data_IF_535501655490
#
_entry.id   IF_535501655490
#
_cell.length_a   1.000
_cell.length_b   1.000
_cell.length_c   1.000
_cell.angle_alpha   90.00
_cell.angle_beta   90.00
_cell.angle_gamma   90.00
#
_symmetry.space_group_name_H-M   'P 1'
#
loop_
_entity.id
_entity.type
_entity.pdbx_description
1 polymer ?
#
# COMPACT_ATOMS: atom_id res chain seq x y z
N UNK A 1 4.15 24.05 -2.68
CA UNK A 1 5.43 24.33 -2.32
C UNK A 1 5.77 23.70 -1.24
N UNK A 2 5.50 24.59 0.07
CA UNK A 2 6.02 24.09 1.43
C UNK A 2 5.13 22.21 1.77
N UNK A 3 4.23 21.77 1.51
CA UNK A 3 3.60 20.46 1.60
C UNK A 3 4.73 19.39 0.72
N UNK A 4 5.45 19.89 -0.54
CA UNK A 4 6.69 19.20 -0.97
C UNK A 4 7.97 18.85 0.00
N UNK A 5 8.05 20.51 0.21
CA UNK A 5 9.52 20.30 1.13
C UNK A 5 9.15 19.02 2.52
N UNK A 6 7.77 19.21 3.23
CA UNK A 6 7.94 19.01 4.55
C UNK A 6 7.89 17.19 4.07
N UNK A 7 7.61 16.97 2.89
CA UNK A 7 7.59 15.52 2.57
C UNK A 7 9.18 15.19 2.01
N UNK A 8 9.55 15.95 1.40
CA UNK A 8 10.93 15.82 0.86
C UNK A 8 11.92 15.72 2.02
N UNK A 9 11.61 16.60 3.45
CA UNK A 9 12.72 16.92 4.47
C UNK A 9 11.92 15.75 5.04
N UNK A 10 10.73 15.22 5.24
CA UNK A 10 10.60 14.02 6.52
C UNK A 10 11.28 13.11 6.74
N UNK A 11 11.82 12.41 7.62
CA UNK A 11 12.45 11.09 7.78
C UNK A 11 12.38 9.67 7.64
N UNK A 12 11.10 9.84 7.00
CA UNK A 12 10.27 8.47 6.53
C UNK A 12 10.44 8.50 4.74
N UNK A 13 10.43 9.30 3.79
CA UNK A 13 10.82 9.52 2.79
C UNK A 13 12.84 9.34 2.35
N UNK A 14 13.24 10.10 3.51
CA UNK A 14 14.58 10.17 3.29
C UNK A 14 15.23 8.97 3.60
N UNK A 15 15.00 8.47 4.91
CA UNK A 15 15.59 6.79 5.01
C UNK A 15 15.21 5.87 4.32
N UNK A 16 14.02 5.62 3.97
CA UNK A 16 13.31 4.34 2.71
C UNK A 16 13.75 5.00 1.23
N UNK A 17 13.84 5.90 1.09
CA UNK A 17 14.54 5.99 -0.53
C UNK A 17 16.36 5.18 -0.64
N UNK A 18 16.69 5.32 0.47
CA UNK A 18 17.78 4.56 0.39
C UNK A 18 17.98 3.31 0.69
N UNK A 19 17.03 2.54 0.92
CA UNK A 19 16.71 0.83 1.83
C UNK A 19 16.08 0.33 0.98
N UNK A 20 15.11 0.66 -0.17
CA UNK A 20 13.93 -0.34 -0.71
C UNK A 20 13.85 0.74 -1.91
N UNK A 21 12.82 -0.30 -2.52
CA UNK A 21 12.29 -0.18 -4.07
C UNK A 21 11.14 0.93 -3.84
N UNK A 22 10.22 0.65 -2.38
CA UNK A 22 9.47 1.42 -2.04
C UNK A 22 8.69 2.60 -3.05
N UNK A 23 10.10 3.72 -2.55
CA UNK A 23 9.87 5.38 -3.41
C UNK A 23 9.53 4.98 -4.53
N UNK A 24 9.75 3.71 -5.51
CA UNK A 24 9.71 3.85 -6.82
C UNK A 24 8.12 3.42 -7.27
N UNK A 25 7.63 2.26 -6.43
CA UNK A 25 6.11 2.14 -6.23
C UNK A 25 5.23 3.39 -6.11
N UNK A 26 5.89 4.00 -4.78
CA UNK A 26 5.19 5.64 -4.70
C UNK A 26 5.13 6.83 -5.47
N UNK A 27 6.85 6.70 -6.28
CA UNK A 27 6.53 7.56 -7.64
C UNK A 27 5.58 7.65 -8.82
N UNK A 28 5.64 5.62 -9.33
CA UNK A 28 4.70 5.71 -10.54
C UNK A 28 3.17 5.44 -10.09
N UNK A 29 3.27 5.54 -8.66
CA UNK A 29 1.46 5.72 -8.21
C UNK A 29 0.94 7.27 -8.18
N UNK A 30 1.96 7.74 -7.96
CA UNK A 30 1.65 9.18 -8.03
C UNK A 30 1.93 9.88 -9.37
N UNK A 31 2.74 9.64 -10.22
CA UNK A 31 2.70 9.84 -11.30
C UNK A 31 1.47 9.32 -11.99
N UNK A 32 1.04 8.11 -11.96
CA UNK A 32 -0.12 8.04 -12.40
C UNK A 32 -1.42 8.88 -11.84
N UNK A 33 -1.48 8.89 -10.94
CA UNK A 33 -2.48 9.80 -10.19
C UNK A 33 -2.64 11.27 -10.96
N UNK A 34 -1.24 11.52 -11.10
CA UNK A 34 -0.91 12.91 -11.66
C UNK A 34 -1.34 13.05 -12.71
N UNK A 35 -1.15 12.24 -13.94
CA UNK A 35 -1.52 12.21 -14.89
C UNK A 35 -3.10 11.91 -15.44
N UNK A 36 -3.58 11.32 -14.60
CA UNK A 36 -4.96 10.76 -14.55
C UNK A 36 -5.64 12.16 -14.22
N UNK A 37 -5.46 12.76 -13.50
CA UNK A 37 -6.11 14.14 -12.71
C UNK A 37 -5.49 15.45 -14.07
N UNK A 38 -4.17 15.24 -14.72
CA UNK A 38 -4.57 16.07 -15.89
C UNK A 38 -4.87 15.31 -17.41
N UNK A 39 -5.64 14.50 -16.98
CA UNK A 39 -6.90 14.04 -18.22
C UNK A 39 -5.46 13.30 -19.49
N UNK A 40 -4.29 13.20 -18.85
CA UNK A 40 -3.23 12.15 -19.88
C UNK A 40 -3.50 10.72 -19.42
N UNK A 41 -4.49 9.76 -19.70
CA UNK A 41 -5.33 8.68 -19.58
C UNK A 41 -3.79 7.82 -20.03
N UNK A 42 -3.75 7.78 -21.18
CA UNK A 42 -2.15 6.66 -21.55
C UNK A 42 -0.91 6.91 -20.58
N UNK A 43 -0.77 7.86 -20.19
CA UNK A 43 0.07 8.33 -19.76
C UNK A 43 0.19 7.27 -18.32
N UNK A 44 -0.96 7.69 -17.36
CA UNK A 44 -0.99 7.53 -16.66
C UNK A 44 -1.23 5.97 -15.98
N UNK A 45 -1.77 5.02 -17.56
CA UNK A 45 -2.03 3.79 -17.43
C UNK A 45 -0.79 2.94 -17.43
N UNK A 46 0.51 3.60 -18.23
CA UNK A 46 1.51 3.13 -18.66
C UNK A 46 2.48 2.61 -17.16
N UNK A 47 2.48 4.52 -16.41
CA UNK A 47 2.99 4.39 -14.94
C UNK A 47 2.48 4.03 -14.26
N UNK A 48 0.94 3.47 -14.16
CA UNK A 48 0.49 2.34 -13.54
C UNK A 48 0.96 1.15 -13.80
N UNK A 49 1.01 0.74 -14.92
CA UNK A 49 1.65 -0.47 -15.45
C UNK A 49 3.02 -0.92 -15.02
N UNK A 50 4.20 0.19 -15.02
CA UNK A 50 5.55 -0.02 -14.15
C UNK A 50 5.41 0.08 -13.03
N UNK A 51 4.32 1.01 -12.51
CA UNK A 51 4.52 0.70 -10.83
C UNK A 51 3.55 -0.78 -10.32
N UNK A 52 2.72 -1.43 -10.99
CA UNK A 52 2.76 -2.42 -10.54
C UNK A 52 3.21 -3.60 -11.05
N UNK A 53 4.33 -3.25 -11.81
CA UNK A 53 6.05 -4.36 -12.17
C UNK A 53 6.47 -4.28 -10.86
N UNK A 54 6.89 -3.25 -10.25
CA UNK A 54 7.42 -2.79 -8.91
C UNK A 54 7.19 -3.46 -7.72
N UNK A 55 5.19 -3.37 -7.63
CA UNK A 55 4.59 -4.01 -7.08
C UNK A 55 2.87 -3.41 -7.12
N UNK A 56 2.14 -4.47 -6.62
CA UNK A 56 1.01 -4.25 -7.13
C UNK A 56 0.10 -2.89 -6.80
N UNK A 57 0.37 -2.21 -5.66
CA UNK A 57 -0.12 -1.14 -4.93
C UNK A 57 -0.85 -0.24 -6.12
N UNK A 58 0.05 0.37 -7.38
CA UNK A 58 -0.62 1.31 -7.76
C UNK A 58 -1.49 0.82 -8.92
N UNK A 59 -1.49 -0.60 -8.89
CA UNK A 59 -2.85 -0.89 -9.43
C UNK A 59 -4.07 -0.28 -8.95
N UNK A 60 -3.92 -0.23 -7.94
CA UNK A 60 -5.13 -0.06 -6.63
C UNK A 60 -6.01 1.46 -7.45
N UNK A 61 -5.17 2.46 -8.39
CA UNK A 61 -5.73 3.32 -9.24
C UNK A 61 -6.98 2.47 -10.39
N UNK A 62 -6.64 1.76 -10.48
CA UNK A 62 -8.05 1.17 -11.00
C UNK A 62 -9.63 1.41 -10.59
N UNK A 63 -9.71 1.51 -8.94
CA UNK A 63 -10.91 1.24 -8.26
C UNK A 63 -11.35 3.10 -8.61
N UNK A 64 -10.12 4.00 -8.41
CA UNK A 64 -10.31 5.46 -8.83
C UNK A 64 -11.25 5.48 -10.16
N UNK A 65 -10.80 4.50 -11.30
CA UNK A 65 -11.33 4.74 -12.47
C UNK A 65 -12.53 4.10 -12.50
N UNK A 66 -12.79 2.76 -12.15
CA UNK A 66 -14.35 1.93 -11.93
C UNK A 66 -15.49 3.27 -11.36
N UNK A 67 -15.02 4.39 -10.33
CA UNK A 67 -15.75 4.96 -9.90
C UNK A 67 -15.85 5.95 -10.44
N UNK A 68 -14.91 6.83 -11.17
CA UNK A 68 -15.02 8.62 -11.53
C UNK A 68 -15.17 8.55 -13.09
N UNK A 69 -14.94 7.31 -14.22
CA UNK A 69 -15.09 7.35 -15.35
C UNK A 69 -15.96 6.32 -15.96
N UNK A 70 -16.14 7.28 -17.13
CA UNK A 70 -17.46 5.82 -18.02
C UNK A 70 -16.71 4.40 -17.88
N UNK A 71 -17.24 3.34 -18.59
CA UNK A 71 -16.61 1.81 -18.51
C UNK A 71 -15.74 2.02 -20.11
N UNK A 72 -16.13 2.34 -20.63
CA UNK A 72 -14.93 2.56 -22.59
C UNK A 72 -13.94 3.33 -22.07
N UNK A 73 -13.44 3.79 -21.22
CA UNK A 73 -12.88 4.85 -20.76
C UNK A 73 -11.29 3.47 -19.61
N UNK A 74 -12.35 3.06 -18.89
CA UNK A 74 -11.85 2.13 -18.28
C UNK A 74 -11.15 1.28 -18.33
N UNK A 75 -11.68 0.44 -19.75
CA UNK A 75 -11.64 -1.03 -20.02
C UNK A 75 -10.49 -0.41 -21.16
N UNK A 76 -10.09 0.80 -21.68
CA UNK A 76 -9.17 1.22 -22.70
C UNK A 76 -7.93 1.38 -21.40
N UNK A 77 -7.79 2.35 -20.63
CA UNK A 77 -6.90 2.17 -19.17
C UNK A 77 -6.81 0.80 -18.71
N UNK A 78 -7.26 -0.20 -18.45
CA UNK A 78 -7.02 -1.41 -18.20
C UNK A 78 -6.28 -2.22 -19.26
N UNK A 79 -7.17 -1.99 -20.23
CA UNK A 79 -5.88 -2.63 -21.43
C UNK A 79 -4.64 -2.55 -22.04
N UNK A 80 -4.57 -1.23 -21.60
CA UNK A 80 -3.20 -0.56 -22.00
C UNK A 80 -2.41 -1.06 -20.49
N UNK A 81 -2.83 -0.74 -19.51
CA UNK A 81 -1.86 -1.05 -18.02
C UNK A 81 -1.23 -2.72 -18.59
N UNK A 82 -2.47 -3.79 -19.09
CA UNK A 82 -2.51 -5.02 -19.10
C UNK A 82 -1.66 -5.50 -19.43
N UNK A 83 -1.57 -4.55 -21.24
CA UNK A 83 -0.92 -5.13 -22.47
C UNK A 83 0.63 -4.63 -22.45
N UNK A 84 1.23 -3.56 -21.35
CA UNK A 84 2.47 -3.28 -20.43
C UNK A 84 2.74 -4.31 -19.95
N UNK A 85 1.90 -4.83 -18.99
CA UNK A 85 2.64 -5.62 -17.91
C UNK A 85 2.50 -7.12 -18.43
N UNK A 86 1.82 -7.61 -19.72
CA UNK A 86 2.06 -8.80 -20.32
C UNK A 86 2.96 -8.60 -21.01
N UNK A 87 3.35 -7.33 -21.64
CA UNK A 87 4.84 -7.47 -22.42
C UNK A 87 6.41 -8.27 -21.30
N UNK A 88 6.06 -7.34 -20.49
CA UNK A 88 7.34 -7.89 -19.66
C UNK A 88 7.26 -9.20 -19.05
N UNK A 89 6.13 -9.75 -18.91
CA UNK A 89 6.06 -11.19 -18.14
C UNK A 89 6.06 -12.00 -19.42
N UNK A 90 5.37 -12.00 -20.92
CA UNK A 90 5.42 -12.72 -21.61
C UNK A 90 7.08 -13.63 -21.87
N UNK A 91 7.90 -12.65 -22.43
CA UNK A 91 9.04 -12.90 -22.55
C UNK A 91 9.74 -14.44 -21.20
N UNK A 92 9.56 -13.65 -19.90
CA UNK A 92 9.62 -14.83 -18.85
C UNK A 92 8.84 -16.09 -18.95
N UNK A 93 7.43 -16.03 -18.94
CA UNK A 93 6.97 -17.10 -19.16
C UNK A 93 7.67 -17.94 -20.43
N UNK A 94 8.23 -17.49 -21.67
CA UNK A 94 8.59 -18.43 -22.46
C UNK A 94 10.07 -19.01 -22.25
N UNK A 95 10.75 -18.10 -21.10
CA UNK A 95 11.64 -18.84 -21.18
C UNK A 95 11.65 -19.53 -19.56
N UNK A 96 10.54 -19.27 -18.47
CA UNK A 96 10.57 -20.31 -17.71
C UNK A 96 9.06 -20.11 -16.93
N UNK A 97 8.20 -20.83 -17.12
CA UNK A 97 6.90 -20.99 -16.69
C UNK A 97 7.14 -20.95 -15.55
N UNK A 98 7.74 -21.70 -14.77
CA UNK A 98 7.95 -22.46 -13.27
C UNK A 98 7.73 -21.60 -12.45
N UNK A 99 9.72 -20.74 -12.65
CA UNK A 99 10.20 -19.74 -11.76
C UNK A 99 9.11 -18.35 -12.07
N UNK A 100 8.66 -18.15 -13.49
CA UNK A 100 7.71 -17.14 -13.53
C UNK A 100 6.50 -17.00 -12.99
N UNK A 101 5.80 -18.21 -12.44
CA UNK A 101 4.57 -18.23 -12.13
C UNK A 101 4.87 -17.73 -10.28
N UNK A 102 5.80 -18.75 -10.09
CA UNK A 102 6.41 -18.82 -8.56
C UNK A 102 6.44 -17.51 -8.16
N UNK A 103 6.89 -16.80 -9.00
CA UNK A 103 7.16 -15.11 -8.45
C UNK A 103 6.12 -14.14 -8.36
N UNK A 104 5.09 -14.33 -9.32
CA UNK A 104 3.79 -13.39 -9.21
C UNK A 104 3.22 -14.28 -8.41
N UNK A 105 2.98 -15.43 -7.57
CA UNK A 105 2.14 -16.10 -6.43
C UNK A 105 2.93 -16.03 -4.71
N UNK A 106 4.08 -16.30 -4.80
CA UNK A 106 4.73 -16.06 -3.58
C UNK A 106 4.24 -14.95 -2.81
N UNK A 107 4.28 -14.11 -3.19
CA UNK A 107 3.04 -12.92 -2.18
C UNK A 107 2.27 -13.56 -1.55
N UNK A 108 1.53 -14.03 -1.98
CA UNK A 108 0.05 -14.80 -1.17
C UNK A 108 -0.08 -16.15 -0.51
N UNK A 109 1.45 -16.77 -0.68
CA UNK A 109 1.78 -17.40 0.18
C UNK A 109 2.08 -17.15 1.48
N UNK A 110 2.48 -15.99 1.96
CA UNK A 110 3.84 -15.29 2.91
C UNK A 110 2.48 -15.31 4.45
N UNK A 111 3.28 -15.65 5.40
CA UNK A 111 2.50 -15.81 6.48
C UNK A 111 2.36 -14.12 7.16
N UNK A 112 1.36 -14.28 7.71
CA UNK A 112 1.07 -12.58 8.42
C UNK A 112 2.44 -12.49 8.99
N UNK A 113 2.32 -10.89 8.69
CA UNK A 113 3.75 -9.80 9.41
C UNK A 113 3.14 -8.57 9.72
N UNK A 114 3.76 -8.26 10.50
CA UNK A 114 3.60 -6.68 10.97
C UNK A 114 2.04 -6.21 11.10
N UNK A 115 1.18 -7.10 11.65
CA UNK A 115 -0.18 -6.35 11.87
C UNK A 115 -0.61 -7.01 12.48
N UNK A 116 -2.56 -6.60 12.82
CA UNK A 116 -2.55 -6.86 13.72
C UNK A 116 -3.10 -8.45 13.46
N UNK A 117 -3.12 -9.29 12.30
CA UNK A 117 -3.09 -10.16 11.79
C UNK A 117 -2.01 -11.23 12.25
N UNK A 118 -0.47 -10.56 12.22
CA UNK A 118 0.39 -11.14 12.41
C UNK A 118 0.24 -11.57 14.38
N UNK A 119 -0.40 -10.48 14.92
CA UNK A 119 -0.47 -10.95 16.35
C UNK A 119 -1.07 -11.79 16.95
N UNK A 120 -2.63 -12.00 16.09
CA UNK A 120 -3.46 -13.01 15.84
C UNK A 120 -2.85 -14.29 15.66
N UNK A 121 -2.31 -14.41 15.03
CA UNK A 121 -1.52 -15.53 14.23
C UNK A 121 -0.57 -15.68 14.71
N UNK A 122 0.17 -14.99 16.01
CA UNK A 122 1.34 -15.38 16.22
C UNK A 122 2.92 -15.69 15.42
N UNK A 123 2.53 -14.47 14.60
CA UNK A 123 3.64 -14.31 13.73
C UNK A 123 4.52 -13.17 14.21
N UNK A 124 5.92 -13.35 14.65
CA UNK A 124 6.67 -12.17 15.16
C UNK A 124 7.83 -11.78 14.10
N UNK A 125 7.88 -11.66 12.96
CA UNK A 125 8.55 -12.00 11.96
C UNK A 125 8.75 -10.71 10.95
N UNK A 126 9.24 -10.25 10.24
CA UNK A 126 9.07 -9.80 8.95
C UNK A 126 8.57 -10.62 7.79
N UNK A 127 8.65 -9.92 6.92
CA UNK A 127 7.22 -10.29 5.85
C UNK A 127 8.70 -11.00 4.62
N UNK A 128 10.15 -11.76 5.38
CA UNK A 128 10.96 -12.22 4.45
C UNK A 128 10.71 -13.63 4.07
N UNK A 129 11.44 -13.55 3.06
CA UNK A 129 10.72 -15.44 2.06
C UNK A 129 12.36 -16.00 2.47
N UNK A 130 12.45 -15.95 3.77
CA UNK A 130 13.65 -16.85 4.61
C UNK A 130 15.02 -17.02 4.48
N UNK A 131 15.96 -18.17 3.86
CA UNK A 131 17.06 -17.54 3.73
C UNK A 131 17.13 -17.00 1.88
N UNK A 132 18.50 -16.80 1.77
CA UNK A 132 18.66 -16.22 0.08
C UNK A 132 18.88 -16.99 -0.57
N UNK A 133 19.64 -18.33 -0.32
CA UNK A 133 19.73 -19.74 -1.07
C UNK A 133 18.76 -20.22 -1.48
N UNK A 134 17.68 -20.05 -1.12
CA UNK A 134 16.76 -20.88 -1.00
C UNK A 134 15.87 -20.30 -2.73
N UNK A 135 16.16 -18.66 -2.54
CA UNK A 135 14.96 -18.07 -3.42
C UNK A 135 15.22 -18.14 -4.81
N UNK A 136 16.78 -19.36 -5.28
CA UNK A 136 16.47 -19.83 -6.97
C UNK A 136 15.97 -20.89 -7.07
N UNK A 137 15.66 -21.65 -6.21
CA UNK A 137 14.32 -22.76 -6.00
C UNK A 137 12.94 -22.84 -6.25
N UNK A 138 12.09 -22.86 -6.90
CA UNK A 138 10.32 -22.68 -6.83
C UNK A 138 10.63 -23.72 -5.79
N UNK A 139 10.68 -24.76 -5.67
CA UNK A 139 10.35 -25.19 -3.96
C UNK A 139 10.67 -24.17 -2.58
N UNK A 140 11.00 -23.64 -2.90
CA UNK A 140 11.40 -22.84 -1.23
C UNK A 140 10.45 -21.85 -0.95
N UNK A 141 9.16 -22.08 -1.58
CA UNK A 141 8.12 -21.10 -1.33
C UNK A 141 7.22 -21.99 -0.70
N UNK A 142 7.19 -23.22 -0.42
CA UNK A 142 6.21 -23.95 0.30
C UNK A 142 6.63 -24.53 1.54
N UNK A 143 8.05 -23.98 2.05
CA UNK A 143 8.54 -23.67 3.40
C UNK A 143 7.76 -22.59 4.19
N UNK A 144 6.67 -22.80 4.46
CA UNK A 144 6.13 -21.42 4.94
C UNK A 144 6.32 -21.37 6.40
N UNK A 145 7.21 -20.14 6.95
CA UNK A 145 8.23 -19.59 7.52
C UNK A 145 6.97 -18.70 8.91
N UNK A 146 6.20 -19.65 9.13
CA UNK A 146 5.44 -18.93 10.72
C UNK A 146 4.25 -19.77 10.70
N UNK A 147 3.34 -19.45 11.49
CA UNK A 147 1.97 -19.95 11.62
C UNK A 147 0.81 -19.69 10.52
N UNK A 148 -0.49 -20.34 10.41
CA UNK A 148 -1.27 -19.87 9.54
C UNK A 148 -2.53 -19.03 10.23
N UNK A 149 -2.65 -18.68 9.39
CA UNK A 149 -4.05 -17.17 9.58
C UNK A 149 -5.10 -18.12 10.42
N UNK A 150 -5.69 -17.87 11.74
CA UNK A 150 -6.10 -17.93 12.63
C UNK A 150 -7.85 -17.34 11.64
N UNK A 151 -7.26 -15.96 10.96
CA UNK A 151 -8.75 -15.88 10.22
C UNK A 151 -8.30 -15.86 8.68
N UNK A 152 -9.23 -16.58 7.70
CA UNK A 152 -8.91 -17.27 6.53
C UNK A 152 -8.38 -15.98 6.01
N UNK A 153 -7.69 -15.75 4.75
CA UNK A 153 -7.50 -14.35 4.04
C UNK A 153 -8.47 -14.22 3.45
N UNK A 154 -9.11 -15.14 2.70
CA UNK A 154 -10.22 -14.87 1.70
C UNK A 154 -11.55 -14.16 2.71
N UNK A 155 -11.61 -14.41 4.16
CA UNK A 155 -12.86 -14.04 4.37
C UNK A 155 -12.39 -12.25 5.01
N UNK A 156 -11.13 -12.11 5.18
CA UNK A 156 -10.59 -10.59 5.81
C UNK A 156 -10.95 -9.77 4.36
N UNK A 157 -10.71 -10.12 3.22
CA UNK A 157 -10.31 -9.92 1.57
C UNK A 157 -12.18 -9.47 1.68
N UNK A 158 -13.41 -10.40 1.84
CA UNK A 158 -14.62 -10.35 1.63
C UNK A 158 -15.48 -9.09 2.56
N UNK A 159 -14.59 -9.18 3.66
CA UNK A 159 -15.32 -7.78 4.73
C UNK A 159 -14.92 -6.34 4.28
N UNK A 160 -12.79 -6.95 3.73
CA UNK A 160 -12.01 -5.37 3.20
C UNK A 160 -13.34 -4.45 1.69
N UNK A 161 -13.97 -5.85 0.69
CA UNK A 161 -14.43 -5.74 -0.37
C UNK A 161 -16.02 -5.19 0.10
N UNK A 162 -16.55 -5.76 1.15
CA UNK A 162 -18.03 -4.98 1.65
C UNK A 162 -17.76 -3.80 2.27
N UNK A 163 -16.74 -3.07 2.77
CA UNK A 163 -16.15 -1.82 3.29
C UNK A 163 -15.80 -0.80 2.24
N UNK A 164 -15.05 -1.38 1.33
CA UNK A 164 -15.13 -0.84 -0.10
C UNK A 164 -16.04 -0.08 -0.78
N UNK A 165 -17.17 -1.55 -0.80
CA UNK A 165 -18.62 -1.27 -1.60
C UNK A 165 -19.51 -0.11 -0.92
N UNK A 166 -19.39 -0.06 0.32
CA UNK A 166 -20.06 0.86 1.11
C UNK A 166 -19.44 2.25 0.41
N UNK A 167 -18.05 2.21 1.15
CA UNK A 167 -17.36 3.38 0.29
C UNK A 167 -17.80 4.24 -1.05
N UNK A 168 -17.32 2.83 -2.13
CA UNK A 168 -17.94 3.25 -3.18
C UNK A 168 -19.30 3.97 -3.12
N UNK A 169 -20.84 3.43 -2.60
CA UNK A 169 -21.93 3.82 -3.00
C UNK A 169 -22.26 5.07 -2.24
N UNK A 170 -21.19 4.97 -1.20
CA UNK A 170 -21.54 6.78 -0.39
C UNK A 170 -20.42 8.09 -0.69
N UNK A 171 -19.61 7.89 -1.46
CA UNK A 171 -19.13 8.53 -2.15
C UNK A 171 -19.51 9.90 -2.84
N UNK A 172 -19.52 11.43 -2.78
CA UNK A 172 -19.98 12.44 -3.01
C UNK A 172 -19.38 13.43 -3.65
N UNK A 173 -17.91 13.12 -3.09
CA UNK A 173 -17.00 14.07 -3.88
C UNK A 173 -16.49 13.71 -5.18
N UNK A 174 -16.55 14.88 -6.35
CA UNK A 174 -16.19 14.11 -7.56
C UNK A 174 -14.91 15.15 -8.24
N UNK A 175 -14.48 15.73 -7.50
CA UNK A 175 -13.40 16.43 -8.15
C UNK A 175 -12.04 15.70 -7.89
N UNK A 176 -11.03 16.42 -8.17
CA UNK A 176 -9.50 15.96 -7.79
C UNK A 176 -8.93 15.47 -6.74
N UNK A 177 -9.85 15.99 -5.58
CA UNK A 177 -9.33 15.73 -4.06
C UNK A 177 -10.26 14.83 -3.88
N UNK A 178 -11.35 14.54 -4.35
CA UNK A 178 -12.15 13.76 -4.42
C UNK A 178 -11.84 12.16 -4.75
N UNK A 179 -10.91 11.99 -6.30
CA UNK A 179 -10.34 10.65 -6.53
C UNK A 179 -9.00 10.55 -5.92
N UNK A 180 -8.07 11.79 -5.38
CA UNK A 180 -7.28 11.63 -4.31
C UNK A 180 -7.75 11.06 -3.62
N UNK A 181 -8.23 11.53 -2.18
CA UNK A 181 -9.37 10.99 -1.33
C UNK A 181 -9.40 8.95 -1.26
N UNK A 182 -9.94 9.03 -2.70
CA UNK A 182 -10.61 7.82 -2.87
C UNK A 182 -9.43 6.73 -3.39
N UNK A 183 -8.56 7.42 -3.69
CA UNK A 183 -7.42 6.12 -3.85
C UNK A 183 -6.59 6.02 -2.43
N UNK A 184 -6.45 6.99 -1.90
CA UNK A 184 -6.16 6.85 -0.13
C UNK A 184 -6.76 6.09 0.92
N UNK A 185 -8.13 6.03 0.77
CA UNK A 185 -8.98 5.20 1.47
C UNK A 185 -8.90 3.44 0.74
N UNK A 186 -8.93 3.60 -0.36
CA UNK A 186 -8.64 2.40 -1.21
C UNK A 186 -7.58 1.47 -0.84
N UNK A 187 -6.42 2.06 -0.43
CA UNK A 187 -4.45 1.58 -0.31
C UNK A 187 -5.08 1.61 1.38
N UNK A 188 -5.39 2.21 2.02
CA UNK A 188 -5.60 1.68 3.34
C UNK A 188 -6.50 0.70 3.92
N UNK A 189 -7.53 0.44 3.27
CA UNK A 189 -8.53 -0.49 3.06
C UNK A 189 -7.95 -1.70 3.20
N UNK A 190 -7.09 -1.60 1.73
CA UNK A 190 -6.03 -2.66 1.21
C UNK A 190 -4.75 -3.10 2.16
N UNK A 191 -4.56 -2.24 2.88
CA UNK A 191 -3.30 -2.08 3.68
C UNK A 191 -4.05 -3.02 5.20
N UNK A 192 -5.15 -2.51 5.78
CA UNK A 192 -5.83 -3.04 6.77
C UNK A 192 -6.43 -4.46 6.99
N UNK A 193 -6.62 -4.90 5.57
CA UNK A 193 -7.03 -6.39 5.22
C UNK A 193 -5.79 -7.45 5.28
N UNK A 194 -4.51 -7.21 4.42
CA UNK A 194 -3.82 -7.68 3.65
C UNK A 194 -3.16 -8.44 5.07
N UNK A 195 -2.52 -9.78 4.83
CA UNK A 195 -1.35 -10.35 5.88
C UNK A 195 -0.34 -9.70 6.17
N UNK A 196 -0.03 -8.65 5.42
CA UNK A 196 1.01 -8.06 5.94
C UNK A 196 1.29 -6.52 5.13
N UNK A 197 1.57 -5.32 6.01
CA UNK A 197 2.18 -4.56 5.17
C UNK A 197 3.38 -3.60 6.01
N UNK A 198 4.38 -3.47 5.26
CA UNK A 198 5.81 -3.22 6.03
C UNK A 198 5.71 -1.74 6.45
N UNK A 199 6.19 -1.27 7.81
CA UNK A 199 6.36 0.03 8.22
C UNK A 199 6.96 0.69 7.07
N UNK A 200 8.15 0.74 5.66
CA UNK A 200 8.23 0.99 4.70
C UNK A 200 7.08 1.97 3.52
N UNK A 201 5.98 1.69 3.58
CA UNK A 201 4.89 1.53 2.92
C UNK A 201 4.71 2.73 3.64
N UNK A 202 4.94 3.38 4.55
CA UNK A 202 4.25 4.77 4.91
C UNK A 202 4.53 5.72 3.89
N UNK A 203 5.66 5.52 2.93
CA UNK A 203 5.90 6.50 1.81
C UNK A 203 4.70 6.57 1.30
N UNK A 204 3.86 5.95 0.87
CA UNK A 204 3.21 5.93 -0.26
C UNK A 204 1.90 6.58 0.54
N UNK A 205 1.39 6.36 1.87
CA UNK A 205 0.37 7.18 2.74
C UNK A 205 0.29 8.36 2.79
N UNK A 206 2.04 9.05 3.07
CA UNK A 206 2.43 10.38 3.69
C UNK A 206 2.00 11.20 2.24
N UNK A 207 2.29 10.95 1.01
CA UNK A 207 2.26 11.84 0.07
C UNK A 207 0.56 12.12 -0.11
N UNK A 208 0.12 11.21 -0.21
CA UNK A 208 -1.11 11.00 -0.57
C UNK A 208 -2.40 11.49 0.39
N UNK A 209 -2.08 11.49 2.24
CA UNK A 209 -2.36 12.39 3.12
C UNK A 209 -2.78 13.71 3.05
N UNK A 210 -1.39 14.28 2.83
CA UNK A 210 -0.64 15.11 2.58
C UNK A 210 -1.52 16.34 1.17
N UNK A 211 -1.76 15.46 0.25
CA UNK A 211 -2.41 16.05 -0.91
C UNK A 211 -3.94 16.23 -0.66
N UNK A 212 -4.93 14.77 0.13
CA UNK A 212 -6.23 15.26 0.72
C UNK A 212 -6.59 16.35 2.24
N UNK A 213 -5.43 16.63 3.13
CA UNK A 213 -5.53 16.90 4.25
C UNK A 213 -3.93 18.02 4.26
N UNK A 214 -4.16 18.87 3.45
CA UNK A 214 -2.64 20.03 2.99
C UNK A 214 -2.83 21.40 4.63
N UNK A 215 -3.32 20.69 6.12
CA UNK A 215 -3.49 21.34 6.92
C UNK A 215 -2.60 21.06 8.03
N UNK A 216 -2.49 21.75 9.00
CA UNK A 216 -1.39 21.60 10.70
C UNK A 216 -2.00 19.44 11.03
N UNK A 217 -3.04 19.52 10.84
CA UNK A 217 -3.12 17.86 11.40
C UNK A 217 -3.03 16.48 10.41
N UNK A 218 -2.76 17.15 9.04
CA UNK A 218 -2.66 15.84 7.62
C UNK A 218 -0.77 16.11 8.48
N UNK A 219 0.07 17.21 8.25
CA UNK A 219 0.96 17.24 8.66
C UNK A 219 1.91 16.58 10.23
N UNK A 220 0.55 16.79 11.11
CA UNK A 220 0.81 16.26 12.62
C UNK A 220 0.74 14.76 12.35
N UNK A 221 -0.35 14.47 11.54
CA UNK A 221 -0.59 12.84 11.69
C UNK A 221 0.20 12.22 11.10
N UNK A 222 1.09 12.84 9.73
CA UNK A 222 2.48 12.65 8.76
C UNK A 222 3.58 12.20 10.00
N UNK A 223 3.67 13.18 10.57
CA UNK A 223 4.77 12.75 11.94
C UNK A 223 4.52 11.93 13.20
N UNK A 224 3.47 11.60 13.74
CA UNK A 224 3.31 10.51 14.64
C UNK A 224 3.48 9.09 13.69
N UNK A 225 2.92 9.33 12.96
CA UNK A 225 2.49 7.98 11.79
C UNK A 225 3.74 7.29 11.49
N UNK A 226 4.76 8.41 11.04
CA UNK A 226 5.90 8.29 10.53
C UNK A 226 7.13 7.42 12.31
N UNK A 227 7.03 8.57 13.08
CA UNK A 227 7.40 8.16 14.79
C UNK A 227 7.02 6.57 14.64
N UNK A 228 5.90 6.50 14.93
CA UNK A 228 5.51 5.06 15.27
C UNK A 228 5.85 3.57 14.53
N UNK A 229 5.90 4.24 13.32
CA UNK A 229 6.32 3.08 12.20
C UNK A 229 7.93 3.56 12.18
N UNK A 230 8.66 3.71 12.58
CA UNK A 230 9.91 4.20 12.76
C UNK A 230 10.85 3.01 13.97
N UNK A 231 9.83 3.33 14.98
CA UNK A 231 9.95 2.31 16.06
C UNK A 231 10.06 1.56 16.05
N UNK A 232 9.13 0.69 15.14
CA UNK A 232 8.80 -0.72 14.80
C UNK A 232 9.86 -1.16 14.05
N UNK A 233 10.25 -0.31 12.88
CA UNK A 233 11.16 -0.23 12.09
C UNK A 233 11.86 0.66 11.54
N UNK A 234 12.87 0.73 11.87
CA UNK A 234 14.15 -0.31 12.10
C UNK A 234 14.43 -0.64 13.81
N UNK A 235 13.99 0.20 14.52
CA UNK A 235 14.29 0.77 15.66
C UNK A 235 14.04 -1.02 16.63
N UNK A 236 12.91 -1.16 16.84
CA UNK A 236 13.01 -2.33 17.84
C UNK A 236 13.23 -3.99 17.08
N UNK A 237 13.31 -4.11 15.44
CA UNK A 237 13.88 -4.80 14.87
C UNK A 237 15.76 -5.54 14.57
N UNK A 238 16.18 -4.07 14.66
CA UNK A 238 17.66 -4.06 14.71
C UNK A 238 17.94 -4.77 16.01
N UNK A 239 16.88 -4.54 17.02
CA UNK A 239 17.51 -5.60 18.15
C UNK A 239 17.17 -7.19 18.24
N UNK A 240 16.83 -7.70 16.91
CA UNK A 240 16.68 -9.14 16.48
C UNK A 240 17.55 -9.62 15.82
N UNK A 241 18.81 -8.90 15.77
CA UNK A 241 20.05 -9.90 15.05
C UNK A 241 20.14 -11.72 15.79
N UNK A 242 20.00 -11.14 17.06
CA UNK A 242 20.63 -12.64 17.87
C UNK A 242 19.30 -13.92 17.58
N UNK A 243 17.98 -12.95 17.41
CA UNK A 243 17.29 -14.23 17.32
C UNK A 243 16.60 -14.75 15.76
N UNK A 244 17.48 -13.95 14.86
CA UNK A 244 17.36 -14.43 12.85
C UNK A 244 16.14 -13.33 13.03
N UNK A 245 15.92 -12.03 13.19
CA UNK A 245 14.99 -11.08 13.04
C UNK A 245 13.50 -11.49 13.88
N UNK A 246 13.73 -12.46 14.54
CA UNK A 246 12.30 -12.70 15.54
C UNK A 246 11.76 -12.07 16.34
N UNK A 247 10.74 -11.16 16.53
CA UNK A 247 10.57 -10.42 17.89
C UNK A 247 10.07 -11.30 19.01
N UNK A 248 10.60 -11.58 20.37
CA UNK A 248 11.09 -12.62 21.33
C UNK A 248 11.20 -11.69 22.42
N UNK A 249 10.58 -12.37 23.91
CA UNK A 249 10.79 -12.20 24.85
C UNK A 249 10.25 -10.67 25.43
N UNK A 250 11.29 -9.54 25.88
CA UNK A 250 10.81 -8.19 26.73
C UNK A 250 10.00 -7.40 25.26
N UNK A 251 10.51 -7.73 24.09
CA UNK A 251 10.17 -6.92 22.51
C UNK A 251 8.82 -7.44 22.10
N UNK A 252 8.25 -8.36 22.92
CA UNK A 252 6.58 -8.49 22.41
C UNK A 252 5.85 -7.97 22.38
N UNK A 253 5.90 -7.25 23.75
CA UNK A 253 4.62 -6.06 24.11
C UNK A 253 4.94 -4.87 23.47
N UNK A 254 5.82 -4.36 23.45
CA UNK A 254 6.35 -3.22 22.61
C UNK A 254 5.82 -3.15 20.86
N UNK A 255 6.49 -4.52 20.13
CA UNK A 255 5.99 -4.78 18.93
C UNK A 255 4.40 -4.41 18.95
N UNK A 256 3.76 -5.16 19.64
CA UNK A 256 1.97 -5.47 19.90
C UNK A 256 1.72 -4.13 20.03
N UNK A 257 2.22 -3.18 21.15
CA UNK A 257 1.94 -1.56 20.99
C UNK A 257 1.74 -1.24 19.68
N UNK A 258 3.11 -1.24 19.09
CA UNK A 258 3.22 -0.16 17.91
C UNK A 258 2.54 -0.83 16.67
N UNK A 259 2.31 -2.07 16.54
CA UNK A 259 1.22 -2.74 15.35
C UNK A 259 -0.50 -1.72 15.37
N UNK A 260 -0.37 -1.70 17.03
CA UNK A 260 -2.07 -1.69 17.59
C UNK A 260 -2.18 -0.06 17.24
N UNK A 261 -1.19 0.40 17.45
CA UNK A 261 -0.97 2.43 17.80
C UNK A 261 -1.39 2.33 16.25
N UNK A 262 -0.32 1.74 15.17
CA UNK A 262 -0.27 1.99 13.86
C UNK A 262 -1.93 1.54 13.56
N UNK A 263 -2.30 0.62 13.37
CA UNK A 263 -3.79 0.39 13.12
C UNK A 263 -4.64 1.25 13.66
N UNK A 264 -4.64 1.68 14.70
CA UNK A 264 -5.75 2.67 14.90
C UNK A 264 -5.27 3.84 14.29
N UNK A 265 -4.28 4.46 14.07
CA UNK A 265 -3.92 5.59 13.08
C UNK A 265 -4.81 5.43 11.91
N UNK A 266 -4.31 4.07 11.37
CA UNK A 266 -4.62 3.76 9.72
C UNK A 266 -5.99 4.08 9.64
N UNK A 267 -6.91 3.60 10.59
CA UNK A 267 -8.66 3.53 10.69
C UNK A 267 -8.73 5.18 11.08
N UNK A 268 -8.28 6.07 11.90
CA UNK A 268 -8.56 6.97 12.20
C UNK A 268 -8.42 8.10 11.27
N UNK A 269 -7.28 7.48 10.18
CA UNK A 269 -7.22 8.47 8.60
C UNK A 269 -8.32 7.72 7.96
N UNK A 270 -8.56 6.27 7.60
CA UNK A 270 -9.83 6.31 6.82
C UNK A 270 -11.13 6.68 7.24
N UNK A 271 -11.84 7.16 8.64
CA UNK A 271 -12.50 7.81 9.42
C UNK A 271 -12.67 8.94 8.46
N UNK A 272 -11.12 9.98 8.61
CA UNK A 272 -11.14 11.01 8.19
C UNK A 272 -11.69 11.26 6.35
N UNK A 273 -10.83 10.43 5.83
CA UNK A 273 -11.13 10.20 4.52
C UNK A 273 -12.43 10.03 3.81
N UNK A 274 -13.08 9.01 4.59
CA UNK A 274 -14.34 8.79 4.25
C UNK A 274 -15.74 10.23 4.80
N UNK A 275 -15.20 10.69 5.33
CA UNK A 275 -15.78 12.34 5.71
C UNK A 275 -15.90 13.46 4.55
N UNK A 276 -14.39 13.19 4.16
CA UNK A 276 -13.78 14.25 3.24
C UNK A 276 -14.69 13.34 1.56
N UNK A 277 -14.89 12.64 1.22
CA UNK A 277 -15.46 11.70 0.55
C UNK A 277 -17.14 11.74 0.61
N UNK A 278 -17.64 12.38 1.53
CA UNK A 278 -18.76 12.87 1.71
C UNK A 278 -19.41 14.36 1.27
N UNK A 279 -18.18 15.09 1.37
CA UNK A 279 -18.28 16.08 1.27
C UNK A 279 -19.29 16.75 -0.24
N UNK A 280 -19.53 17.95 -0.74
CA UNK A 280 -19.69 17.89 -1.46
C UNK A 280 -18.25 18.89 -2.31
N UNK A 281 -17.92 19.12 -3.40
CA UNK A 281 -17.41 19.52 -4.19
C UNK A 281 -17.12 21.17 -3.92
N UNK A 282 -16.41 21.88 -3.55
CA UNK A 282 -16.23 23.40 -3.39
C UNK A 282 -16.73 23.76 -4.71
N UNK A 283 -17.54 24.73 -4.86
CA UNK A 283 -17.69 25.68 -6.02
C UNK A 283 -16.74 26.27 -6.69
N UNK A 284 -16.45 26.07 -7.85
CA UNK A 284 -15.40 26.79 -9.12
C UNK A 284 -15.12 28.30 -8.29
N UNK A 285 -16.67 28.88 -8.04
CA UNK A 285 -16.95 30.44 -8.34
C UNK A 285 -16.11 31.39 -6.97
N UNK A 286 -15.69 30.29 -5.96
CA UNK A 286 -15.02 30.81 -4.74
C UNK A 286 -13.65 30.84 -4.92
N UNK A 287 -13.40 30.36 -5.73
CA UNK A 287 -11.71 30.09 -5.92
C UNK A 287 -10.91 31.46 -6.80
N UNK A 288 -11.29 32.37 -6.69
CA UNK A 288 -10.47 33.71 -7.15
C UNK A 288 -10.08 34.47 -5.75
#
# INVERSE_FOLDING_TARGET
MALSWIYAISFAPLVHMWWNFDSLATLFLLLGLYWLLQKKETRSAIAIAFGALIKFIPALLFAVLIRFYPPRRVARYIAIAVGVFALAYLPLFAQNVEITAVSLTAQFGKPSYQTVWALLDGNYTTGNFGALETHLYPEGVQEVAGNPAVIPSWLRLVVAAAIGLWVYSRTRRFDDIGQTAFLSITLLIFYLQSQGWSPQWVTQIIPLTLLVFPTRNGVYFTIILSLVTFAEYPFLFIRTGDTGGVITGALVMPFAVLVIARTLLLLGLCVALYRRLRQEPIPTAIQT
#
